data_IF_569798437484
#
_entry.id   IF_569798437484
#
_cell.length_a   1.000
_cell.length_b   1.000
_cell.length_c   1.000
_cell.angle_alpha   90.00
_cell.angle_beta   90.00
_cell.angle_gamma   90.00
#
_symmetry.space_group_name_H-M   'P 1'
#
loop_
_entity.id
_entity.type
_entity.pdbx_description
1 polymer ?
#
# COMPACT_ATOMS: atom_id res chain seq x y z
N UNK A 1 -5.53 -15.57 -9.79
CA UNK A 1 -5.78 -15.33 -8.47
C UNK A 1 -7.02 -14.55 -8.80
N UNK A 2 -7.87 -15.17 -8.19
CA UNK A 2 -9.62 -14.32 -8.64
C UNK A 2 -9.85 -12.96 -7.74
N UNK A 3 -10.47 -12.01 -8.48
CA UNK A 3 -10.66 -11.04 -7.51
C UNK A 3 -11.29 -11.36 -5.75
N UNK A 4 -12.06 -12.39 -5.52
CA UNK A 4 -12.51 -12.53 -4.44
C UNK A 4 -10.82 -12.97 -3.38
N UNK A 5 -9.86 -13.21 -4.25
CA UNK A 5 -8.97 -14.12 -3.33
C UNK A 5 -8.34 -12.43 -3.17
N UNK A 6 -8.09 -11.67 -4.03
CA UNK A 6 -7.78 -10.62 -3.44
C UNK A 6 -8.11 -9.20 -2.30
N UNK A 7 -9.12 -9.42 -2.81
CA UNK A 7 -10.42 -9.04 -1.42
C UNK A 7 -10.08 -9.59 -0.04
N UNK A 8 -10.39 -11.56 0.24
CA UNK A 8 -9.73 -11.51 1.43
C UNK A 8 -8.03 -11.49 1.65
N UNK A 9 -7.23 -11.24 0.58
CA UNK A 9 -5.89 -11.00 0.74
C UNK A 9 -5.62 -9.69 1.73
N UNK A 10 -6.44 -8.74 1.11
CA UNK A 10 -6.19 -7.28 0.83
C UNK A 10 -6.77 -7.34 2.61
N UNK A 11 -7.92 -7.48 3.28
CA UNK A 11 -8.66 -7.70 4.01
C UNK A 11 -7.74 -7.87 5.30
N UNK A 12 -7.45 -9.55 5.23
CA UNK A 12 -6.69 -10.35 6.37
C UNK A 12 -5.38 -8.91 6.77
N UNK A 13 -4.75 -8.39 5.59
CA UNK A 13 -3.50 -7.42 5.56
C UNK A 13 -3.32 -6.35 6.34
N UNK A 14 -4.80 -5.60 5.92
CA UNK A 14 -5.00 -4.62 6.83
C UNK A 14 -5.46 -4.62 7.86
N UNK A 15 -6.38 -6.21 8.73
CA UNK A 15 -6.57 -6.48 10.16
C UNK A 15 -5.04 -6.79 10.60
N UNK A 16 -4.18 -7.31 10.18
CA UNK A 16 -2.76 -7.35 10.60
C UNK A 16 -2.05 -5.81 10.95
N UNK A 17 -2.39 -5.40 9.83
CA UNK A 17 -1.41 -3.81 9.62
C UNK A 17 -1.94 -3.09 11.16
N UNK A 18 -3.70 -2.71 11.09
CA UNK A 18 -4.03 -2.24 12.32
C UNK A 18 -3.90 -2.83 13.77
N UNK A 19 -3.00 -3.82 13.93
CA UNK A 19 -2.96 -4.66 14.96
C UNK A 19 -0.95 -3.53 15.18
N UNK A 20 -0.37 -3.00 14.49
CA UNK A 20 0.89 -2.46 14.77
C UNK A 20 0.74 -1.12 15.44
N UNK A 21 1.93 -0.57 15.90
CA UNK A 21 2.07 0.71 16.82
C UNK A 21 1.40 1.99 16.05
N UNK A 22 0.95 2.89 16.18
CA UNK A 22 0.53 3.56 15.91
C UNK A 22 1.03 3.85 14.47
N UNK A 23 2.62 4.43 14.66
CA UNK A 23 3.11 5.26 13.59
C UNK A 23 3.95 4.11 12.64
N UNK A 24 3.61 2.91 12.91
CA UNK A 24 4.03 2.07 11.90
C UNK A 24 2.85 0.88 11.38
N UNK A 25 1.89 1.66 10.92
CA UNK A 25 0.75 0.85 10.22
C UNK A 25 0.89 0.89 8.58
N UNK A 26 1.93 -0.54 8.42
CA UNK A 26 2.22 -0.26 6.78
C UNK A 26 2.58 -1.34 6.52
N UNK A 27 2.74 -2.21 5.47
CA UNK A 27 3.11 -3.86 5.26
C UNK A 27 3.13 -3.27 3.65
N UNK A 28 4.47 -4.07 3.42
CA UNK A 28 4.84 -4.60 1.58
C UNK A 28 4.14 -5.27 0.95
N UNK A 29 3.62 -5.77 0.15
CA UNK A 29 3.09 -6.61 -0.78
C UNK A 29 4.34 -6.62 -1.92
N UNK A 30 5.12 -8.37 -1.94
CA UNK A 30 5.26 -8.28 -3.11
C UNK A 30 5.18 -9.04 -4.19
N UNK A 31 5.02 -8.34 -5.67
CA UNK A 31 4.04 -9.13 -6.47
C UNK A 31 4.72 -9.18 -7.54
N UNK A 32 4.71 -10.37 -8.52
CA UNK A 32 5.33 -10.26 -10.10
C UNK A 32 4.83 -10.01 -11.22
N UNK A 33 3.39 -9.61 -10.33
CA UNK A 33 2.80 -9.36 -12.10
C UNK A 33 1.51 -7.75 -11.36
N UNK A 34 1.50 -7.11 -12.18
CA UNK A 34 0.34 -5.89 -12.11
C UNK A 34 -0.20 -5.68 -12.66
N UNK A 35 -1.48 -6.57 -12.16
CA UNK A 35 -2.49 -7.09 -12.91
C UNK A 35 -3.60 -6.28 -12.49
N UNK A 36 -3.55 -4.89 -12.29
CA UNK A 36 -4.57 -4.13 -12.07
C UNK A 36 -5.82 -4.57 -10.94
N UNK A 37 -5.61 -5.78 -10.12
CA UNK A 37 -6.85 -6.32 -9.70
C UNK A 37 -6.58 -5.40 -8.15
N UNK A 38 -5.34 -5.42 -7.51
CA UNK A 38 -5.23 -5.04 -6.33
C UNK A 38 -6.27 -2.83 -5.92
N UNK A 39 -5.39 -2.14 -7.33
CA UNK A 39 -5.92 -1.06 -7.35
C UNK A 39 -7.86 -1.18 -7.46
N UNK A 40 -7.93 -1.78 -8.11
CA UNK A 40 -9.57 -2.38 -8.16
C UNK A 40 -10.28 -2.94 -6.93
N UNK A 41 -9.71 -3.86 -6.02
CA UNK A 41 -10.44 -3.90 -4.72
C UNK A 41 -10.04 -3.00 -4.06
N UNK A 42 -8.99 -2.12 -3.44
CA UNK A 42 -8.69 -1.47 -3.13
C UNK A 42 -9.88 -0.54 -3.09
N UNK A 43 -10.55 -0.02 -4.36
CA UNK A 43 -11.08 1.18 -4.79
C UNK A 43 -12.40 0.72 -4.39
N UNK A 44 -13.01 -0.41 -4.63
CA UNK A 44 -13.94 -1.06 -3.77
C UNK A 44 -14.13 -1.24 -2.15
N UNK A 45 -13.07 -1.38 -1.49
CA UNK A 45 -13.58 -1.87 0.00
C UNK A 45 -13.06 -0.19 0.46
N UNK A 46 -12.66 1.07 -0.12
CA UNK A 46 -12.65 2.24 0.25
C UNK A 46 -13.78 3.07 0.23
N UNK A 47 -14.48 2.77 -0.77
CA UNK A 47 -15.83 2.59 -1.32
C UNK A 47 -16.99 2.05 -0.08
N UNK A 48 -16.55 1.60 0.05
CA UNK A 48 -17.75 0.42 1.49
C UNK A 48 -17.16 1.01 2.55
N UNK A 49 -16.17 2.00 2.84
CA UNK A 49 -15.69 2.63 4.00
C UNK A 49 -15.94 2.38 5.45
N UNK A 50 -15.65 0.98 5.13
CA UNK A 50 -15.34 0.06 6.41
C UNK A 50 -13.90 0.19 7.37
N UNK A 51 -12.74 0.40 6.19
CA UNK A 51 -11.81 0.48 6.55
C UNK A 51 -10.98 1.61 5.63
N UNK A 52 -10.62 2.57 6.59
CA UNK A 52 -9.94 3.94 5.87
C UNK A 52 -7.92 3.58 5.91
N UNK A 53 -7.38 3.18 4.81
CA UNK A 53 -6.33 3.17 4.18
C UNK A 53 -5.67 3.91 3.24
N UNK A 54 -4.35 3.26 2.81
CA UNK A 54 -3.92 4.08 1.41
C UNK A 54 -3.13 2.51 0.73
N UNK A 55 -3.77 2.70 -0.40
CA UNK A 55 -2.77 1.68 -1.18
C UNK A 55 -1.60 2.53 -2.10
N UNK A 56 -0.06 2.16 -1.51
CA UNK A 56 0.85 2.79 -2.37
C UNK A 56 1.61 2.00 -3.17
N UNK A 57 1.92 2.11 -4.54
CA UNK A 57 2.25 1.53 -5.89
C UNK A 57 3.63 2.06 -5.90
N UNK A 58 3.38 3.49 -5.28
CA UNK A 58 5.35 4.31 -5.55
C UNK A 58 5.17 5.15 -6.49
N UNK A 59 3.67 5.24 -7.09
CA UNK A 59 3.36 6.43 -8.34
C UNK A 59 3.09 7.51 -7.65
N UNK A 60 3.27 8.90 -8.44
CA UNK A 60 2.86 9.92 -8.06
C UNK A 60 2.34 10.62 -8.98
N UNK A 61 1.52 11.63 -8.87
CA UNK A 61 1.33 12.93 -10.00
C UNK A 61 -0.17 12.07 -10.89
N UNK A 62 -0.92 13.44 -11.18
CA UNK A 62 -2.60 13.14 -11.68
C UNK A 62 -2.64 12.64 -13.57
N UNK A 63 -2.26 13.54 -14.29
CA UNK A 63 -2.02 13.35 -15.53
C UNK A 63 -0.94 12.22 -15.73
N UNK A 64 -0.06 12.39 -14.84
CA UNK A 64 1.37 11.29 -15.61
C UNK A 64 1.53 10.98 -14.16
N UNK A 65 1.62 9.33 -14.22
CA UNK A 65 1.71 9.05 -12.92
C UNK A 65 3.62 8.63 -13.19
N UNK A 66 4.32 8.97 -12.25
CA UNK A 66 5.52 8.47 -12.34
C UNK A 66 5.90 7.54 -11.28
N UNK A 67 6.46 6.33 -11.56
CA UNK A 67 7.13 5.72 -10.28
C UNK A 67 8.51 5.81 -9.55
N UNK A 68 8.56 6.33 -8.05
CA UNK A 68 9.89 6.51 -7.95
C UNK A 68 10.26 5.77 -6.39
N UNK A 69 10.83 4.84 -6.17
CA UNK A 69 11.53 4.20 -5.18
C UNK A 69 11.13 5.41 -3.99
N UNK A 70 11.63 6.09 -3.55
CA UNK A 70 11.59 7.15 -2.35
C UNK A 70 9.50 6.96 -2.24
N UNK A 71 9.38 6.94 -3.08
CA UNK A 71 7.05 7.23 -2.74
C UNK A 71 7.03 6.04 -1.78
N UNK A 72 7.76 4.90 -1.73
CA UNK A 72 7.39 3.61 -0.81
C UNK A 72 7.72 4.11 0.37
N UNK A 73 8.48 4.94 0.46
CA UNK A 73 8.74 5.36 2.28
C UNK A 73 7.82 6.64 2.70
N UNK A 74 7.01 7.37 1.96
CA UNK A 74 6.25 7.77 2.19
C UNK A 74 5.16 7.60 2.58
N UNK A 75 4.21 7.71 3.96
CA UNK A 75 3.24 7.09 4.60
C UNK A 75 2.31 8.41 5.07
N UNK A 76 1.16 8.50 5.40
CA UNK A 76 0.47 9.30 5.84
C UNK A 76 -0.26 8.96 7.20
N UNK A 77 0.25 10.45 7.80
CA UNK A 77 -0.28 10.34 9.60
C UNK A 77 -1.86 11.23 9.19
N UNK A 78 -2.21 10.97 10.42
CA UNK A 78 -3.50 11.57 11.52
C UNK A 78 -2.72 12.51 12.47
N UNK A 79 -3.10 13.93 12.26
CA UNK A 79 -2.52 14.18 13.60
C UNK A 79 -3.95 15.63 14.22
N UNK A 80 -4.21 15.17 15.63
CA UNK A 80 -4.67 15.92 16.50
C UNK A 80 -4.93 17.58 16.24
N UNK A 81 -5.26 18.45 16.14
CA UNK A 81 -5.60 19.73 15.92
C UNK A 81 -3.98 20.20 16.97
N UNK A 82 -4.16 20.20 17.60
CA UNK A 82 -2.55 20.27 19.05
C UNK A 82 -1.39 20.22 18.33
N UNK A 83 -0.89 18.79 17.15
CA UNK A 83 -0.34 18.16 16.69
C UNK A 83 0.50 16.80 18.03
N UNK A 84 -0.20 16.74 19.45
CA UNK A 84 -0.16 16.45 20.51
C UNK A 84 -0.11 14.50 20.37
N UNK A 85 -0.97 14.22 19.40
CA UNK A 85 -0.89 12.57 18.91
C UNK A 85 -1.26 12.85 17.38
N UNK A 86 -0.40 11.32 16.84
CA UNK A 86 -0.10 11.36 15.91
C UNK A 86 -0.47 9.76 15.51
N UNK A 87 -1.21 9.47 14.61
CA UNK A 87 -1.52 8.07 14.10
C UNK A 87 -1.30 8.13 12.51
N UNK A 88 -0.43 6.89 12.39
CA UNK A 88 -0.35 6.32 10.59
C UNK A 88 -1.75 5.73 10.36
N UNK A 89 -2.24 5.78 9.17
CA UNK A 89 -3.20 5.56 8.65
C UNK A 89 -2.72 4.25 7.62
N UNK A 90 -3.39 3.13 7.91
CA UNK A 90 -3.02 1.51 7.54
C UNK A 90 -2.72 1.86 6.33
N UNK A 91 -1.71 1.51 5.51
CA UNK A 91 -0.99 1.80 4.31
C UNK A 91 -0.54 0.18 3.49
N UNK A 92 -0.98 -0.12 2.93
CA UNK A 92 0.21 -1.21 1.93
C UNK A 92 0.71 -0.25 1.05
N UNK A 93 1.94 -0.95 0.50
CA UNK A 93 3.05 -0.69 -0.74
C UNK A 93 2.92 -1.61 -1.27
N UNK A 94 2.74 -1.64 -2.58
CA UNK A 94 2.63 -2.88 -3.50
C UNK A 94 4.19 -3.08 -4.41
N UNK A 95 4.37 -3.82 -4.27
CA UNK A 95 6.02 -3.42 -4.28
C UNK A 95 6.25 -4.94 -6.46
N UNK A 96 6.06 -4.42 -7.39
CA UNK A 96 6.50 -4.77 -8.39
C UNK A 96 8.17 -5.53 -8.20
N UNK A 97 8.64 -6.59 -8.10
CA UNK A 97 9.48 -7.31 -7.99
C UNK A 97 9.74 -7.86 -9.40
N UNK A 98 10.76 -7.13 -10.02
CA UNK A 98 11.26 -7.75 -11.34
C UNK A 98 12.07 -8.93 -11.24
N UNK A 99 12.67 -9.64 -11.83
CA UNK A 99 13.33 -10.57 -11.68
C UNK A 99 14.76 -9.91 -11.36
N UNK A 100 15.56 -10.21 -10.83
CA UNK A 100 17.17 -9.39 -10.03
C UNK A 100 17.27 -9.84 -11.36
N UNK A 101 17.94 -9.12 -12.38
CA UNK A 101 19.34 -9.09 -13.37
C UNK A 101 20.44 -9.71 -12.63
N UNK A 102 21.10 -10.50 -12.81
CA UNK A 102 22.15 -11.09 -11.89
C UNK A 102 23.09 -9.64 -12.49
N UNK A 103 23.80 -9.36 -11.31
CA UNK A 103 24.75 -8.33 -11.42
C UNK A 103 25.64 -8.60 -11.83
N UNK A 104 26.10 -8.30 -13.64
CA UNK A 104 26.99 -8.29 -14.24
C UNK A 104 28.29 -8.76 -13.88
N UNK A 105 29.03 -9.57 -14.20
CA UNK A 105 30.43 -10.15 -13.65
C UNK A 105 31.25 -9.47 -14.37
N UNK A 106 32.00 -8.10 -13.62
CA UNK A 106 33.25 -7.59 -14.13
C UNK A 106 34.00 -8.58 -14.40
#
# INVERSE_FOLDING_TARGET
MTIKNYRTFLTTALEMVKRRKALDRRCNVFTTNYDGCFPLVADALIKEGCIDFVLNDGARGFTRRMLQARNFGSYLCQAGVFGRYQSSIPQINLIVSAPQTPPSKK
#
